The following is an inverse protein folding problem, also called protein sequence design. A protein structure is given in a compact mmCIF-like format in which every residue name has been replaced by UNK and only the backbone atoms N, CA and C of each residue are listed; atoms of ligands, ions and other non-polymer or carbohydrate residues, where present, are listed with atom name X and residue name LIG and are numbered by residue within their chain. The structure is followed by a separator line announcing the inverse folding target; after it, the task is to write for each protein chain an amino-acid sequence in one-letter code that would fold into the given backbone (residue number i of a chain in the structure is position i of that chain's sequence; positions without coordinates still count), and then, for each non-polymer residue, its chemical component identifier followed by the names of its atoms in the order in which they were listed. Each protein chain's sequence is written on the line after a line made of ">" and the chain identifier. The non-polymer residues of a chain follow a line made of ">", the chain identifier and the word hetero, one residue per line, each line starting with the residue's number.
data_IF_948170269969
#
_entry.id   IF_948170269969
#
_cell.length_a   1.000
_cell.length_b   1.000
_cell.length_c   1.000
_cell.angle_alpha   90.00
_cell.angle_beta   90.00
_cell.angle_gamma   90.00
#
_symmetry.space_group_name_H-M   'P 1'
#
loop_
_entity.id
_entity.type
_entity.pdbx_description
1 polymer ?
#
# COMPACT_ATOMS: atom_id res chain seq x y z
N UNK A 1 10.83 21.60 -0.23
CA UNK A 1 10.38 20.29 0.53
C UNK A 1 9.02 20.66 1.17
N UNK A 2 7.90 20.33 0.61
CA UNK A 2 6.78 19.97 1.26
C UNK A 2 6.38 18.82 1.85
N UNK A 3 6.41 18.89 3.05
CA UNK A 3 5.80 17.85 4.28
C UNK A 3 4.31 17.69 4.20
N UNK A 4 3.58 16.51 3.80
CA UNK A 4 2.23 16.39 4.42
C UNK A 4 2.36 14.82 4.73
N UNK A 5 1.11 14.78 5.74
CA UNK A 5 1.16 13.55 6.66
C UNK A 5 2.33 12.83 7.00
N UNK A 6 3.46 13.06 7.03
CA UNK A 6 4.66 12.70 7.71
C UNK A 6 5.27 11.94 6.52
N UNK A 7 5.15 12.27 5.41
CA UNK A 7 5.71 12.08 4.06
C UNK A 7 6.37 13.30 3.31
N UNK A 8 7.49 13.29 2.74
CA UNK A 8 8.08 14.25 1.93
C UNK A 8 7.79 14.04 0.64
N UNK A 9 7.39 14.84 0.18
CA UNK A 9 6.64 14.93 -1.20
C UNK A 9 8.16 15.42 -1.86
N UNK A 10 8.09 14.77 -3.17
CA UNK A 10 9.34 15.68 -4.55
C UNK A 10 8.92 16.50 -5.01
N UNK A 11 9.83 17.33 -5.33
CA UNK A 11 9.89 18.88 -4.80
C UNK A 11 9.91 19.18 -6.41
N UNK A 12 9.98 17.95 -7.52
CA UNK A 12 10.05 18.85 -9.08
C UNK A 12 9.08 18.04 -9.82
N UNK A 13 7.87 17.26 -8.93
CA UNK A 13 7.18 16.90 -9.62
C UNK A 13 6.12 17.60 -9.68
N UNK A 14 4.64 17.28 -10.51
CA UNK A 14 3.32 17.83 -10.68
C UNK A 14 3.10 17.79 -9.67
N UNK A 15 2.00 18.39 -9.01
CA UNK A 15 1.00 17.86 -7.55
C UNK A 15 -0.06 17.69 -7.30
N UNK A 16 -0.40 16.87 -8.79
CA UNK A 16 -1.50 15.88 -8.42
C UNK A 16 -0.95 14.49 -8.52
N UNK A 17 0.73 14.42 -9.51
CA UNK A 17 1.22 13.08 -9.38
C UNK A 17 2.40 13.09 -7.95
N UNK A 18 2.54 14.13 -7.58
CA UNK A 18 3.70 14.34 -5.63
C UNK A 18 2.55 13.90 -5.11
N UNK A 19 1.32 14.03 -4.99
CA UNK A 19 0.56 13.65 -3.42
C UNK A 19 0.32 12.16 -3.83
N UNK A 20 0.09 11.23 -4.69
CA UNK A 20 0.28 9.93 -4.67
C UNK A 20 1.37 9.43 -4.32
N UNK A 21 2.35 10.11 -3.58
CA UNK A 21 3.63 9.12 -2.81
C UNK A 21 2.63 9.47 -1.66
N UNK A 22 1.61 9.60 -1.06
CA UNK A 22 1.24 9.51 0.33
C UNK A 22 -0.10 8.17 0.21
N UNK A 23 0.40 7.42 1.10
CA UNK A 23 -0.47 6.20 1.36
C UNK A 23 -1.84 6.84 1.56
N UNK A 24 -2.89 5.77 0.59
CA UNK A 24 -4.11 6.27 0.68
C UNK A 24 -4.46 6.73 -0.62
N UNK A 25 -3.62 8.18 -1.12
CA UNK A 25 -3.98 9.03 -1.83
C UNK A 25 -3.41 8.59 -3.32
N UNK A 26 -4.44 7.78 -4.06
CA UNK A 26 -4.12 7.70 -5.63
C UNK A 26 -4.60 8.64 -6.83
N UNK A 27 -4.19 8.85 -7.94
CA UNK A 27 -4.44 9.67 -9.02
C UNK A 27 -5.86 10.56 -8.66
N UNK A 28 -6.85 9.18 -8.77
CA UNK A 28 -8.50 9.91 -8.95
C UNK A 28 -8.46 11.17 -7.29
N UNK A 29 -8.58 10.59 -6.45
CA UNK A 29 -8.44 11.35 -4.85
C UNK A 29 -7.39 12.51 -5.05
N UNK A 30 -6.59 12.50 -5.91
CA UNK A 30 -5.24 13.45 -5.69
C UNK A 30 -6.28 14.82 -6.49
N UNK A 31 -6.61 14.56 -7.77
CA UNK A 31 -7.67 15.15 -8.99
C UNK A 31 -8.92 15.87 -8.20
N UNK A 32 -9.50 15.20 -7.61
CA UNK A 32 -10.67 15.28 -6.49
C UNK A 32 -10.30 16.23 -5.55
N UNK A 33 -9.04 15.96 -4.45
CA UNK A 33 -8.86 16.98 -3.77
C UNK A 33 -8.29 18.73 -4.10
N UNK A 34 -7.66 18.23 -5.48
CA UNK A 34 -7.09 19.25 -5.91
C UNK A 34 -8.51 20.51 -6.73
N UNK A 35 -9.18 20.01 -7.41
CA UNK A 35 -10.83 20.46 -7.52
C UNK A 35 -11.03 20.96 -6.60
N UNK A 36 -11.59 20.44 -5.58
CA UNK A 36 -12.32 21.20 -4.38
C UNK A 36 -11.52 22.11 -4.04
N UNK A 37 -10.27 22.20 -3.68
CA UNK A 37 -9.34 23.43 -3.45
C UNK A 37 -9.23 24.45 -4.33
N UNK A 38 -9.56 24.32 -5.54
CA UNK A 38 -9.30 25.11 -6.78
C UNK A 38 -7.72 25.33 -7.00
N UNK A 39 -7.00 24.49 -7.23
CA UNK A 39 -5.29 24.63 -6.78
C UNK A 39 -5.51 23.57 -8.48
N UNK A 40 -4.71 24.58 -9.45
CA UNK A 40 -3.84 23.79 -10.73
C UNK A 40 -2.83 23.23 -10.54
N UNK A 41 -3.58 21.42 -11.17
CA UNK A 41 -3.13 19.97 -10.92
C UNK A 41 -1.12 19.94 -11.66
N UNK A 42 -1.44 21.20 -12.36
CA UNK A 42 0.23 21.38 -13.63
C UNK A 42 0.89 21.89 -12.63
N UNK A 43 0.46 22.74 -11.51
CA UNK A 43 1.85 23.17 -10.56
C UNK A 43 2.68 22.57 -10.04
N UNK A 44 3.83 22.45 -10.18
CA UNK A 44 5.42 21.85 -9.15
C UNK A 44 4.85 22.14 -7.76
N UNK A 45 5.63 21.10 -7.38
CA UNK A 45 5.44 21.34 -5.90
C UNK A 45 6.35 21.73 -5.05
N UNK A 46 7.04 22.53 -5.95
CA UNK A 46 8.02 23.46 -5.32
C UNK A 46 7.68 25.09 -5.65
N UNK A 47 6.77 25.27 -6.24
CA UNK A 47 6.41 26.44 -6.64
C UNK A 47 4.91 26.75 -6.12
N UNK A 48 4.26 25.63 -5.03
CA UNK A 48 3.08 25.73 -4.27
C UNK A 48 2.87 26.84 -3.46
N UNK A 49 2.11 28.06 -3.56
CA UNK A 49 1.78 28.94 -2.00
C UNK A 49 2.16 28.18 -0.69
N UNK A 50 2.55 28.82 0.49
CA UNK A 50 2.34 28.12 1.60
C UNK A 50 0.80 27.98 2.12
N UNK A 51 0.27 29.10 1.27
CA UNK A 51 -1.36 29.20 1.52
C UNK A 51 -2.53 27.52 1.30
N UNK A 52 -1.43 27.37 0.18
CA UNK A 52 -1.84 26.17 -0.78
C UNK A 52 -1.74 25.04 -0.01
N UNK A 53 -0.10 24.67 0.15
CA UNK A 53 0.49 24.27 1.37
C UNK A 53 -0.70 23.84 2.79
N UNK A 54 -1.02 24.78 3.42
CA UNK A 54 -1.20 24.51 4.65
C UNK A 54 -2.81 23.95 4.17
N UNK A 55 -3.72 24.53 3.53
CA UNK A 55 -5.31 23.94 2.88
C UNK A 55 -5.09 22.28 2.75
N UNK A 56 -4.20 22.09 1.45
CA UNK A 56 -4.01 20.76 1.23
C UNK A 56 -3.63 19.41 2.58
N UNK A 57 -2.76 20.25 3.63
CA UNK A 57 -2.69 19.52 5.15
C UNK A 57 -3.97 19.28 5.49
N UNK A 58 -4.71 20.57 5.50
CA UNK A 58 -6.16 20.17 6.25
C UNK A 58 -7.14 19.99 5.75
N UNK A 59 -7.23 19.96 4.11
CA UNK A 59 -8.17 18.77 3.19
C UNK A 59 -8.00 17.22 3.48
N UNK A 60 -6.34 17.06 3.64
CA UNK A 60 -6.35 15.93 3.48
C UNK A 60 -6.72 14.99 5.47
N UNK A 61 -5.96 15.58 6.31
CA UNK A 61 -6.13 15.42 7.77
C UNK A 61 -7.64 15.31 8.12
N UNK A 62 -8.14 15.96 7.31
CA UNK A 62 -10.21 15.89 8.41
C UNK A 62 -10.55 14.98 6.97
N UNK A 63 -10.12 14.96 5.71
CA UNK A 63 -11.42 14.28 5.08
C UNK A 63 -11.08 12.46 4.78
N UNK A 64 -9.28 12.35 4.85
CA UNK A 64 -9.14 10.97 4.25
C UNK A 64 -8.18 10.22 5.76
N UNK A 65 -8.66 9.33 5.59
CA UNK A 65 -6.94 8.71 6.44
C UNK A 65 -6.43 7.70 5.75
N UNK A 66 -4.97 8.72 6.33
CA UNK A 66 -3.81 8.32 5.26
C UNK A 66 -2.82 7.76 5.98
N UNK A 67 -1.72 7.27 5.19
CA UNK A 67 -0.77 6.55 5.89
C UNK A 67 -1.06 5.51 7.23
N UNK A 68 -0.65 5.82 8.57
CA UNK A 68 -0.46 5.01 9.54
C UNK A 68 -2.07 4.25 9.84
N UNK A 69 -2.85 5.31 10.09
CA UNK A 69 -3.78 5.05 10.55
C UNK A 69 -4.77 4.14 9.49
N UNK A 70 -4.64 3.86 7.98
CA UNK A 70 -5.36 3.64 7.05
C UNK A 70 -4.63 1.46 7.17
N UNK A 71 -2.87 2.07 7.19
CA UNK A 71 -2.21 0.76 7.32
C UNK A 71 -2.57 -0.49 8.47
N UNK A 72 -2.94 0.90 9.60
CA UNK A 72 -3.44 -0.13 10.52
C UNK A 72 -5.12 -0.53 10.68
N UNK A 73 -5.65 0.28 10.03
CA UNK A 73 -6.57 -0.27 9.77
C UNK A 73 -7.17 -1.77 8.71
N UNK A 74 -5.90 -1.72 8.01
CA UNK A 74 -5.77 -2.91 7.01
C UNK A 74 -5.23 -3.69 8.00
N UNK A 75 -4.08 -3.71 8.59
CA UNK A 75 -3.85 -4.65 9.76
C UNK A 75 -5.12 -5.28 10.36
N UNK A 76 -5.86 -4.27 10.80
CA UNK A 76 -6.80 -5.25 12.15
C UNK A 76 -7.81 -5.77 11.41
N UNK A 77 -8.60 -5.44 10.04
CA UNK A 77 -9.45 -5.89 9.53
C UNK A 77 -8.77 -7.53 8.93
N UNK A 78 -7.47 -7.41 8.73
CA UNK A 78 -6.87 -8.95 8.13
C UNK A 78 -6.71 -9.95 9.55
N UNK A 79 -6.63 -9.22 10.94
CA UNK A 79 -6.17 -10.06 12.24
C UNK A 79 -7.70 -10.41 12.60
N UNK A 80 -8.94 -9.18 12.16
CA UNK A 80 -10.47 -10.09 12.68
C UNK A 80 -10.73 -11.14 11.85
N UNK A 81 -10.27 -11.20 10.45
CA UNK A 81 -10.53 -12.29 9.54
C UNK A 81 -9.89 -13.59 9.84
N UNK A 82 -8.67 -13.30 10.86
CA UNK A 82 -7.84 -14.53 11.02
C UNK A 82 -8.58 -15.33 11.86
N UNK A 83 -8.85 -14.36 13.10
CA UNK A 83 -9.60 -14.51 14.21
C UNK A 83 -10.98 -15.29 14.50
N UNK A 84 -12.03 -14.26 13.56
CA UNK A 84 -12.96 -15.53 13.14
C UNK A 84 -12.59 -17.06 12.39
N UNK A 85 -11.54 -17.49 11.98
CA UNK A 85 -11.75 -18.46 11.30
C UNK A 85 -12.33 -18.50 10.25
N UNK A 86 -12.67 -17.06 9.38
CA UNK A 86 -13.07 -17.89 8.02
C UNK A 86 -12.37 -18.42 6.89
N UNK A 87 -12.39 -18.97 5.73
CA UNK A 87 -12.03 -19.35 5.00
C UNK A 87 -10.98 -18.21 4.10
N UNK A 88 -10.92 -16.44 4.04
CA UNK A 88 -9.92 -15.90 3.81
C UNK A 88 -9.53 -16.10 4.80
N UNK A 89 -9.27 -15.58 6.34
CA UNK A 89 -8.40 -15.39 7.41
C UNK A 89 -7.54 -16.75 7.26
N UNK A 90 -7.83 -17.90 7.10
CA UNK A 90 -6.88 -19.00 7.08
C UNK A 90 -5.88 -18.88 5.79
N UNK A 91 -6.37 -18.61 4.61
CA UNK A 91 -5.56 -18.15 3.41
C UNK A 91 -4.76 -17.26 3.91
N UNK A 92 -4.92 -15.96 4.65
CA UNK A 92 -4.22 -15.27 5.35
C UNK A 92 -2.93 -15.51 6.20
N UNK A 93 -3.54 -16.52 6.52
CA UNK A 93 -2.46 -17.33 7.67
C UNK A 93 -1.14 -17.90 7.00
N UNK A 94 -2.08 -18.90 6.16
CA UNK A 94 -0.82 -19.93 5.06
C UNK A 94 -0.06 -19.20 4.41
N UNK A 95 -0.53 -17.72 4.02
CA UNK A 95 -0.04 -16.72 3.21
C UNK A 95 -0.25 -17.52 1.37
N UNK A 96 -1.43 -17.76 1.62
CA UNK A 96 -1.70 -17.94 0.26
C UNK A 96 -3.06 -17.14 -0.61
N UNK A 97 -2.83 -17.23 -1.74
CA UNK A 97 -3.78 -16.12 -2.42
C UNK A 97 -5.56 -16.68 -1.69
N UNK A 98 -6.19 -15.13 -2.31
CA UNK A 98 -7.03 -15.01 -0.64
C UNK A 98 -8.61 -14.86 -1.81
N UNK A 99 -8.36 -14.80 -3.04
CA UNK A 99 -9.45 -14.72 -4.15
C UNK A 99 -10.04 -15.91 -5.00
N UNK A 100 -9.16 -17.04 -4.60
CA UNK A 100 -9.44 -17.88 -5.36
C UNK A 100 -8.31 -18.36 -6.42
N UNK A 101 -7.62 -17.80 -6.82
CA UNK A 101 -6.82 -18.34 -7.43
C UNK A 101 -5.79 -19.76 -7.35
N UNK A 102 -5.17 -19.65 -8.76
CA UNK A 102 -5.00 -21.34 -8.87
C UNK A 102 -3.52 -21.68 -8.10
N UNK A 103 -3.50 -22.50 -7.46
CA UNK A 103 -2.27 -22.39 -6.03
C UNK A 103 -1.13 -23.20 -6.70
N UNK A 104 -1.44 -24.21 -7.55
CA UNK A 104 -0.82 -25.45 -7.76
C UNK A 104 0.58 -24.74 -8.34
N UNK A 105 0.62 -23.77 -9.13
CA UNK A 105 1.94 -23.36 -10.31
C UNK A 105 2.00 -21.65 -9.65
N UNK A 106 1.02 -20.36 -9.50
CA UNK A 106 1.20 -19.49 -10.22
C UNK A 106 0.59 -18.38 -8.54
N UNK A 107 1.84 -19.22 -7.48
CA UNK A 107 1.49 -17.69 -6.48
C UNK A 107 2.87 -17.21 -5.72
N UNK A 108 3.76 -16.81 -6.75
CA UNK A 108 5.20 -16.32 -6.26
C UNK A 108 4.80 -14.73 -5.87
N UNK A 109 4.27 -14.05 -5.71
CA UNK A 109 3.58 -12.77 -5.43
C UNK A 109 3.35 -12.58 -4.00
N UNK A 110 2.92 -13.89 -3.74
CA UNK A 110 2.52 -13.97 -1.87
C UNK A 110 3.01 -14.74 -1.28
N UNK A 111 3.81 -15.99 -1.45
CA UNK A 111 4.49 -17.05 -1.35
C UNK A 111 6.21 -16.27 -1.47
N UNK A 112 6.56 -15.90 -2.23
CA UNK A 112 8.00 -15.24 -2.39
C UNK A 112 8.64 -15.96 -3.60
N UNK A 113 9.90 -15.57 -3.96
CA UNK A 113 9.89 -16.92 -5.10
C UNK A 113 10.95 -18.09 -5.06
N UNK A 114 10.87 -18.28 -3.37
CA UNK A 114 11.32 -19.29 -3.20
C UNK A 114 10.44 -20.01 -2.85
N UNK A 115 10.10 -21.25 -3.66
CA UNK A 115 9.30 -22.47 -3.14
C UNK A 115 10.37 -23.33 -2.04
N UNK A 116 10.55 -23.50 -0.75
CA UNK A 116 10.97 -24.52 0.44
C UNK A 116 10.14 -25.70 -0.29
N UNK A 117 10.36 -26.45 -1.29
CA UNK A 117 10.14 -27.36 -1.27
C UNK A 117 10.91 -28.91 -0.27
N UNK A 118 9.51 -29.07 0.99
CA UNK A 118 10.66 -29.99 1.37
C UNK A 118 11.18 -30.82 0.60
N UNK A 119 12.38 -31.32 1.12
CA UNK A 119 13.31 -32.62 0.15
C UNK A 119 12.51 -33.18 0.56
N UNK A 120 12.10 -34.49 -0.40
CA UNK A 120 11.71 -35.83 0.11
C UNK A 120 12.69 -36.34 0.88
N UNK A 121 12.49 -37.32 1.72
CA UNK A 121 13.15 -37.79 2.77
C UNK A 121 14.05 -38.52 2.44
N UNK A 122 13.95 -39.11 1.30
CA UNK A 122 15.37 -39.69 0.52
C UNK A 122 16.78 -38.73 0.79
N UNK A 123 17.65 -39.36 1.35
CA UNK A 123 18.68 -39.65 1.03
C UNK A 123 19.33 -38.73 0.01
N UNK A 124 20.35 -37.77 0.19
CA UNK A 124 20.84 -37.48 -1.64
C UNK A 124 21.64 -38.39 -1.95
N UNK A 125 21.49 -39.15 -3.13
CA UNK A 125 22.79 -40.10 -3.39
C UNK A 125 24.30 -39.65 -3.42
N UNK A 126 24.65 -39.08 -2.77
CA UNK A 126 25.73 -38.53 -2.20
C UNK A 126 26.30 -38.64 -1.22
N UNK A 127 25.38 -39.30 -0.03
CA UNK A 127 25.64 -39.33 0.95
C UNK A 127 26.04 -40.47 1.31
N UNK A 128 27.32 -41.07 1.13
CA UNK A 128 27.93 -42.43 1.56
C UNK A 128 27.30 -42.90 2.78
N UNK A 129 27.00 -44.57 2.96
CA UNK A 129 26.29 -45.43 3.88
C UNK A 129 26.87 -44.23 5.31
#
# INVERSE_FOLDING_TARGET
>A
MLRISGVNLPDQKRVEISLTYIYGIGRPTSSKILASLSIDPNTRTKDLSEKDANKLREAIEKTYRVEGDLRHQVKMNIKRLKEIGCYRGTRHAKSLPVRGQRTKTNTRTVRGNVRKTMGSGRKKASDKT
#
